data_IF_481387176646
#
_entry.id   IF_481387176646
#
_cell.length_a   1.000
_cell.length_b   1.000
_cell.length_c   1.000
_cell.angle_alpha   90.00
_cell.angle_beta   90.00
_cell.angle_gamma   90.00
#
_symmetry.space_group_name_H-M   'P 1'
#
loop_
_entity.id
_entity.type
_entity.pdbx_description
1 polymer ?
#
# COMPACT_ATOMS: atom_id res chain seq x y z
N UNK A 1 -18.60 25.21 21.79
CA UNK A 1 -19.74 24.98 21.32
C UNK A 1 -20.31 26.04 22.34
N UNK A 2 -20.94 27.23 21.62
CA UNK A 2 -21.76 28.50 22.25
C UNK A 2 -20.57 28.93 22.16
N UNK A 3 -19.59 29.70 21.44
CA UNK A 3 -19.16 30.96 21.17
C UNK A 3 -19.19 31.53 19.78
N UNK A 4 -19.66 32.87 20.29
CA UNK A 4 -20.70 33.97 19.73
C UNK A 4 -19.04 34.48 18.73
N UNK A 5 -19.16 34.77 17.05
CA UNK A 5 -18.10 35.52 16.94
C UNK A 5 -18.88 36.32 15.28
N UNK A 6 -18.10 37.23 14.83
CA UNK A 6 -18.27 37.86 14.13
C UNK A 6 -17.86 37.53 12.57
N UNK A 7 -16.60 36.62 12.53
CA UNK A 7 -16.28 35.73 11.30
C UNK A 7 -16.19 34.36 11.66
N UNK A 8 -16.80 33.81 10.43
CA UNK A 8 -16.15 32.26 10.89
C UNK A 8 -15.72 31.88 9.37
N UNK A 9 -14.38 31.28 9.48
CA UNK A 9 -13.36 30.86 8.37
C UNK A 9 -13.79 29.44 8.50
N UNK A 10 -13.86 28.47 6.93
CA UNK A 10 -13.11 27.30 7.46
C UNK A 10 -12.43 26.97 6.32
N UNK A 11 -11.69 25.69 6.20
CA UNK A 11 -11.09 25.57 5.18
C UNK A 11 -11.61 24.02 4.82
N UNK A 12 -11.80 23.92 3.41
CA UNK A 12 -12.42 22.71 3.05
C UNK A 12 -11.56 22.03 1.91
N UNK A 13 -11.16 20.75 2.29
CA UNK A 13 -10.32 19.36 1.04
C UNK A 13 -11.71 19.00 0.67
N UNK A 14 -11.31 18.96 -0.73
CA UNK A 14 -12.02 18.55 -2.09
C UNK A 14 -11.62 17.60 -2.80
N UNK A 15 -12.03 16.49 -2.41
CA UNK A 15 -11.13 15.71 -3.46
C UNK A 15 -12.45 15.19 -4.52
N UNK A 16 -11.92 15.37 -5.83
CA UNK A 16 -12.30 15.18 -7.38
C UNK A 16 -12.12 13.68 -8.43
N UNK A 17 -12.89 13.60 -8.99
CA UNK A 17 -12.45 12.37 -9.82
C UNK A 17 -13.08 12.30 -10.97
N UNK A 18 -12.86 11.24 -11.87
CA UNK A 18 -13.47 11.22 -12.96
C UNK A 18 -14.97 10.75 -13.30
N UNK A 19 -16.08 11.70 -13.06
CA UNK A 19 -17.37 11.60 -13.32
C UNK A 19 -18.34 10.60 -14.34
N UNK A 20 -17.38 9.88 -15.16
CA UNK A 20 -17.70 8.74 -16.06
C UNK A 20 -17.06 7.75 -15.12
N UNK A 21 -15.41 7.82 -14.46
CA UNK A 21 -15.80 6.36 -13.74
C UNK A 21 -16.65 6.45 -12.58
N UNK A 22 -16.95 7.32 -11.95
CA UNK A 22 -18.14 7.54 -10.95
C UNK A 22 -19.43 6.86 -11.24
N UNK A 23 -20.04 7.24 -12.06
CA UNK A 23 -21.26 6.68 -13.23
C UNK A 23 -20.71 5.38 -13.30
N UNK A 24 -19.94 5.14 -13.79
CA UNK A 24 -20.15 3.67 -14.12
C UNK A 24 -19.90 2.69 -13.06
N UNK A 25 -19.33 3.35 -12.05
CA UNK A 25 -18.99 2.37 -10.27
C UNK A 25 -20.59 2.19 -9.54
N UNK A 26 -21.09 3.72 -10.05
CA UNK A 26 -22.86 3.41 -9.58
C UNK A 26 -23.43 2.36 -10.18
N UNK A 27 -23.26 2.34 -11.07
CA UNK A 27 -24.14 1.81 -12.33
C UNK A 27 -23.67 0.23 -12.02
N UNK A 28 -22.94 -0.21 -11.62
CA UNK A 28 -22.28 -1.92 -11.55
C UNK A 28 -22.77 -2.21 -10.22
N UNK A 29 -22.38 -1.24 -9.12
CA UNK A 29 -23.41 -2.01 -8.22
C UNK A 29 -25.12 -1.73 -8.31
N UNK A 30 -25.53 -0.70 -8.97
CA UNK A 30 -27.14 -0.89 -8.82
C UNK A 30 -27.39 -1.32 -9.77
N UNK A 31 -26.81 -1.96 -10.69
CA UNK A 31 -26.99 -2.92 -12.00
C UNK A 31 -27.50 -4.67 -10.95
N UNK A 32 -26.94 -4.60 -10.26
CA UNK A 32 -26.86 -6.00 -8.59
C UNK A 32 -28.20 -5.55 -8.07
N UNK A 33 -29.21 -4.70 -7.90
CA UNK A 33 -30.34 -4.30 -7.54
C UNK A 33 -30.34 -3.31 -5.86
N UNK A 34 -28.58 -2.92 -5.30
CA UNK A 34 -28.19 -2.24 -4.75
C UNK A 34 -27.71 -0.87 -4.90
N UNK A 35 -28.69 -0.01 -4.00
CA UNK A 35 -29.02 1.68 -3.97
C UNK A 35 -27.17 1.99 -3.54
N UNK A 36 -27.30 3.05 -4.35
CA UNK A 36 -25.61 3.62 -3.69
C UNK A 36 -26.46 5.02 -3.09
N UNK A 37 -25.89 5.10 -1.74
CA UNK A 37 -26.31 6.26 -0.80
C UNK A 37 -24.80 7.55 -0.89
N UNK A 38 -23.58 6.87 -1.43
CA UNK A 38 -22.44 8.10 -1.14
C UNK A 38 -21.21 7.03 -2.07
N UNK A 39 -20.61 7.84 -2.43
CA UNK A 39 -19.23 7.57 -3.19
C UNK A 39 -18.37 8.20 -2.46
N UNK A 40 -16.84 7.32 -1.40
CA UNK A 40 -16.14 7.70 -0.52
C UNK A 40 -14.71 7.36 -1.31
N UNK A 41 -14.00 8.26 -1.26
CA UNK A 41 -12.31 8.00 -1.74
C UNK A 41 -12.07 6.83 -0.56
N UNK A 42 -11.49 6.06 -1.80
CA UNK A 42 -10.63 4.34 -0.78
C UNK A 42 -9.38 4.83 -0.02
N UNK A 43 -8.79 5.77 0.35
CA UNK A 43 -8.45 6.61 1.08
C UNK A 43 -8.50 7.10 2.30
N UNK A 44 -9.69 7.62 2.63
CA UNK A 44 -10.77 8.18 3.70
C UNK A 44 -10.79 6.81 3.91
N UNK A 45 -11.33 6.41 3.53
CA UNK A 45 -12.44 5.16 4.08
C UNK A 45 -11.10 3.51 4.32
N UNK A 46 -10.11 3.69 4.06
CA UNK A 46 -9.05 2.90 4.92
C UNK A 46 -9.00 3.39 5.85
N UNK A 47 -8.45 5.18 6.33
CA UNK A 47 -8.18 5.97 7.49
C UNK A 47 -8.93 5.56 8.64
N UNK A 48 -9.99 5.16 8.64
CA UNK A 48 -11.15 4.87 9.80
C UNK A 48 -11.24 3.58 10.01
N UNK A 49 -10.44 2.85 9.30
CA UNK A 49 -9.96 1.57 10.02
C UNK A 49 -9.04 1.15 10.51
N UNK A 50 -7.81 2.00 9.93
CA UNK A 50 -6.68 1.72 10.38
C UNK A 50 -5.61 2.48 11.19
N UNK A 51 -6.14 4.18 10.99
CA UNK A 51 -5.31 5.00 12.17
C UNK A 51 -6.47 5.47 12.87
N UNK A 52 -5.70 5.53 14.29
CA UNK A 52 -6.33 6.30 15.61
C UNK A 52 -6.66 7.49 15.45
N UNK A 53 -7.49 8.28 16.24
CA UNK A 53 -8.26 9.43 16.43
C UNK A 53 -6.80 10.67 17.05
N UNK A 54 -5.67 9.58 17.49
CA UNK A 54 -4.78 10.71 18.29
C UNK A 54 -3.49 10.64 17.06
N UNK A 55 -3.38 9.67 16.28
CA UNK A 55 -2.66 9.69 14.99
C UNK A 55 -3.07 10.30 14.34
N UNK A 56 -4.57 11.22 13.71
CA UNK A 56 -5.17 12.06 12.68
C UNK A 56 -4.56 13.29 13.41
N UNK A 57 -4.67 13.90 14.90
CA UNK A 57 -4.73 14.90 15.32
C UNK A 57 -3.19 15.17 15.35
N UNK A 58 -2.05 14.56 15.36
CA UNK A 58 -0.94 15.04 15.73
C UNK A 58 -0.37 14.91 14.63
N UNK A 59 -1.08 14.47 13.45
CA UNK A 59 -0.74 14.58 12.05
C UNK A 59 -0.06 13.43 11.69
N UNK A 60 -0.30 12.46 10.57
CA UNK A 60 0.31 11.43 10.14
C UNK A 60 -0.11 11.37 8.59
N UNK A 61 0.95 10.51 8.11
CA UNK A 61 0.41 9.96 6.23
C UNK A 61 0.28 8.68 6.55
N UNK A 62 -1.22 8.30 5.68
CA UNK A 62 -1.61 6.98 5.45
C UNK A 62 -1.10 6.84 3.85
N UNK A 63 -0.87 5.65 3.29
CA UNK A 63 -0.19 4.77 2.18
C UNK A 63 -0.99 3.55 2.19
N UNK A 64 -2.15 3.84 1.36
CA UNK A 64 -2.52 2.63 1.17
C UNK A 64 -2.07 2.16 -0.32
N UNK A 65 -1.56 0.91 -0.46
CA UNK A 65 -0.91 0.11 -1.42
C UNK A 65 -2.44 -1.12 -2.10
N UNK A 66 -2.95 -0.46 -3.29
CA UNK A 66 -3.67 -1.32 -3.83
C UNK A 66 -2.87 -2.08 -4.67
N UNK A 67 -3.89 -2.64 -5.90
CA UNK A 67 -3.34 -3.87 -6.51
C UNK A 67 -2.85 -2.85 -7.63
N UNK A 68 -3.58 -1.62 -8.54
CA UNK A 68 -3.18 -0.92 -9.64
C UNK A 68 -2.72 0.52 -8.97
N UNK A 69 -3.10 1.38 -8.06
CA UNK A 69 -2.70 2.50 -7.13
C UNK A 69 -2.25 2.70 -6.18
N UNK A 70 -1.69 3.46 -5.65
CA UNK A 70 -1.21 3.75 -4.13
C UNK A 70 -1.88 4.90 -3.65
N UNK A 71 -2.62 5.07 -2.79
CA UNK A 71 -3.52 6.23 -2.16
C UNK A 71 -2.76 6.98 -1.17
N UNK A 72 -2.56 8.51 -1.08
CA UNK A 72 -1.61 9.10 -0.07
C UNK A 72 -2.67 9.73 0.60
N UNK A 73 -3.09 9.92 1.79
CA UNK A 73 -3.76 10.65 2.92
C UNK A 73 -2.98 11.24 3.77
N UNK A 74 -2.69 12.41 4.03
CA UNK A 74 -2.39 13.10 4.84
C UNK A 74 -3.50 14.28 5.93
N UNK A 75 -3.35 13.42 7.06
CA UNK A 75 -3.63 13.75 8.09
C UNK A 75 -2.91 14.99 9.29
N UNK A 76 -3.65 16.32 9.74
CA UNK A 76 -3.09 17.12 10.27
C UNK A 76 -4.16 18.05 10.69
N UNK A 77 -4.04 18.34 12.20
CA UNK A 77 -5.50 18.85 13.51
C UNK A 77 -6.60 17.89 13.14
N UNK A 78 -6.32 16.67 13.20
CA UNK A 78 -7.91 15.59 12.75
C UNK A 78 -8.30 15.73 11.46
N UNK A 79 -7.71 16.87 10.26
CA UNK A 79 -8.08 16.50 9.51
C UNK A 79 -7.91 16.12 8.11
N UNK A 80 -8.33 15.94 7.25
CA UNK A 80 -7.57 15.43 5.70
C UNK A 80 -6.83 16.75 5.59
N UNK A 81 -5.87 17.22 5.31
CA UNK A 81 -5.03 18.07 5.17
C UNK A 81 -4.18 18.00 3.03
N UNK A 82 -4.12 16.60 2.65
CA UNK A 82 -3.96 16.22 1.46
C UNK A 82 -4.26 15.09 0.97
N UNK A 83 -4.45 14.78 -0.04
CA UNK A 83 -4.56 13.41 -0.62
C UNK A 83 -4.06 13.16 -2.06
N UNK A 84 -3.57 12.44 -2.64
CA UNK A 84 -3.28 12.31 -3.96
C UNK A 84 -3.18 10.18 -4.32
N UNK A 85 -3.16 10.15 -5.27
CA UNK A 85 -3.33 8.89 -6.09
C UNK A 85 -2.16 8.76 -7.21
N UNK A 86 -1.18 7.56 -6.98
CA UNK A 86 -0.58 7.42 -7.68
C UNK A 86 -0.54 6.49 -8.69
N UNK A 87 -0.33 6.00 -9.77
CA UNK A 87 -1.03 4.92 -10.29
C UNK A 87 0.17 4.06 -11.01
N UNK A 88 0.65 3.30 -9.33
CA UNK A 88 1.37 2.46 -9.36
C UNK A 88 0.89 1.29 -7.93
N UNK A 89 0.96 -0.15 -8.11
CA UNK A 89 0.33 -0.80 -7.07
C UNK A 89 0.77 -2.34 -6.97
N UNK A 90 0.53 -2.78 -6.32
CA UNK A 90 1.07 -4.71 -5.88
C UNK A 90 0.86 -5.10 -7.61
N UNK A 91 -0.18 -4.84 -8.33
CA UNK A 91 -0.18 -5.40 -9.74
C UNK A 91 1.08 -5.90 -10.20
N UNK A 92 1.89 -4.18 -10.38
CA UNK A 92 3.08 -4.27 -11.21
C UNK A 92 4.40 -4.97 -10.90
N UNK A 93 4.08 -5.09 -9.36
CA UNK A 93 5.24 -6.62 -8.67
C UNK A 93 5.07 -7.60 -9.22
N UNK A 94 3.90 -7.85 -10.13
CA UNK A 94 3.33 -9.01 -10.41
C UNK A 94 3.75 -9.18 -11.49
N UNK A 95 3.37 -7.77 -12.88
CA UNK A 95 3.70 -7.91 -13.79
C UNK A 95 5.37 -7.73 -14.19
N UNK A 96 6.13 -7.81 -13.33
CA UNK A 96 7.85 -7.60 -13.28
C UNK A 96 8.20 -8.83 -13.07
N UNK A 97 7.38 -9.31 -11.94
CA UNK A 97 7.90 -10.88 -11.93
C UNK A 97 7.42 -11.46 -13.19
N UNK A 98 6.55 -11.72 -13.59
CA UNK A 98 5.88 -12.17 -15.53
C UNK A 98 6.95 -12.20 -16.32
N UNK A 99 7.59 -11.11 -16.16
CA UNK A 99 8.62 -10.86 -17.56
C UNK A 99 9.84 -11.18 -17.15
N UNK A 100 10.28 -11.02 -15.74
CA UNK A 100 11.49 -11.11 -15.66
C UNK A 100 11.76 -12.91 -14.93
N UNK A 101 10.77 -14.02 -14.49
CA UNK A 101 10.77 -14.40 -14.82
C UNK A 101 10.29 -15.48 -15.76
N UNK A 102 9.57 -14.86 -16.97
CA UNK A 102 8.92 -15.68 -17.80
C UNK A 102 7.47 -16.72 -17.57
N UNK A 103 7.05 -15.88 -16.64
CA UNK A 103 6.16 -17.22 -16.00
C UNK A 103 4.76 -16.05 -16.60
N UNK A 104 3.53 -16.84 -16.36
CA UNK A 104 2.23 -16.09 -16.61
C UNK A 104 1.93 -15.60 -15.56
N UNK A 105 1.03 -14.43 -15.64
CA UNK A 105 0.69 -13.28 -14.29
C UNK A 105 0.07 -14.23 -13.46
N UNK A 106 -0.87 -15.67 -13.44
CA UNK A 106 -1.18 -16.29 -12.42
C UNK A 106 0.00 -16.62 -11.78
N UNK A 107 0.99 -17.21 -12.12
CA UNK A 107 2.09 -17.83 -11.82
C UNK A 107 2.78 -16.56 -10.63
N UNK A 108 3.26 -15.96 -11.51
CA UNK A 108 3.95 -14.35 -11.00
C UNK A 108 2.93 -14.03 -9.74
N UNK A 109 2.09 -14.28 -9.34
CA UNK A 109 1.14 -13.75 -8.75
C UNK A 109 1.29 -15.20 -7.34
N UNK A 110 1.09 -16.37 -7.36
CA UNK A 110 1.67 -17.29 -6.64
C UNK A 110 2.94 -17.50 -5.96
N UNK A 111 4.10 -16.48 -7.31
CA UNK A 111 5.49 -16.41 -6.21
C UNK A 111 5.47 -15.52 -5.39
N UNK A 112 4.98 -14.48 -5.76
CA UNK A 112 4.75 -13.08 -5.28
C UNK A 112 3.81 -12.99 -3.70
N UNK A 113 2.88 -13.64 -3.58
CA UNK A 113 2.29 -14.24 -2.04
C UNK A 113 3.00 -15.24 -1.78
N UNK A 114 3.65 -16.17 -1.93
CA UNK A 114 4.85 -17.45 -1.77
C UNK A 114 6.33 -16.52 -0.86
N UNK A 115 6.64 -15.35 -1.00
CA UNK A 115 7.39 -13.98 -0.39
C UNK A 115 7.10 -13.68 0.54
N UNK A 116 5.59 -13.13 0.31
CA UNK A 116 5.32 -12.44 1.44
C UNK A 116 5.06 -13.42 3.11
N UNK A 117 5.27 -14.67 2.84
CA UNK A 117 4.67 -15.61 3.95
C UNK A 117 6.13 -15.64 4.98
N UNK A 118 7.01 -15.31 4.27
CA UNK A 118 8.28 -15.77 4.82
C UNK A 118 9.26 -14.34 5.20
N UNK A 119 8.25 -13.63 5.12
CA UNK A 119 8.39 -12.19 5.79
C UNK A 119 8.32 -12.06 7.12
N UNK A 120 9.08 -12.56 8.30
CA UNK A 120 8.73 -12.28 9.68
C UNK A 120 8.60 -11.07 9.91
N UNK A 121 7.48 -10.68 11.08
CA UNK A 121 7.42 -9.10 11.39
C UNK A 121 8.34 -8.89 11.99
N UNK A 122 9.13 -7.32 11.76
CA UNK A 122 10.21 -6.87 12.60
C UNK A 122 10.06 -7.59 13.98
N UNK A 123 11.25 -8.19 14.74
CA UNK A 123 11.09 -8.13 16.39
C UNK A 123 11.11 -7.38 16.48
N UNK A 124 10.47 -6.39 17.33
CA UNK A 124 10.99 -5.06 18.25
C UNK A 124 12.00 -5.24 19.15
N UNK A 125 13.19 -4.77 18.80
CA UNK A 125 14.63 -4.66 19.42
C UNK A 125 14.01 -5.39 20.89
N UNK A 126 14.30 -6.13 21.24
CA UNK A 126 14.71 -7.11 22.23
C UNK A 126 16.05 -6.83 22.41
N UNK A 127 17.19 -6.86 23.48
CA UNK A 127 18.17 -5.89 23.94
C UNK A 127 18.65 -7.74 23.50
N UNK A 128 20.20 -6.98 22.90
CA UNK A 128 21.01 -7.88 22.36
C UNK A 128 21.74 -8.58 23.80
N UNK A 129 21.08 -9.95 23.34
CA UNK A 129 22.06 -11.39 24.30
C UNK A 129 22.71 -12.04 22.58
N UNK A 130 24.06 -12.38 23.06
CA UNK A 130 25.06 -12.43 22.16
C UNK A 130 24.68 -13.83 22.51
N UNK A 131 23.69 -15.10 21.25
CA UNK A 131 23.91 -15.79 20.85
C UNK A 131 23.74 -16.15 19.15
N UNK A 132 24.83 -16.77 18.81
CA UNK A 132 25.70 -17.07 17.70
C UNK A 132 24.41 -17.61 16.75
N UNK A 133 23.38 -17.19 16.26
CA UNK A 133 22.36 -17.74 15.03
C UNK A 133 23.11 -18.81 14.20
N UNK A 134 22.39 -19.86 14.81
CA UNK A 134 22.62 -21.07 13.71
C UNK A 134 22.79 -20.48 12.14
N UNK A 135 23.49 -21.46 11.52
CA UNK A 135 23.51 -21.19 10.18
C UNK A 135 21.89 -21.34 8.92
N UNK A 136 21.23 -20.31 8.48
CA UNK A 136 20.26 -20.79 8.13
C UNK A 136 20.07 -21.69 6.75
N UNK A 137 19.35 -22.38 7.25
CA UNK A 137 19.60 -24.06 5.56
C UNK A 137 19.38 -23.05 4.66
N UNK A 138 20.12 -23.48 3.50
CA UNK A 138 20.31 -23.18 2.01
C UNK A 138 19.18 -23.65 1.34
N UNK A 139 17.96 -24.48 2.29
CA UNK A 139 16.56 -24.54 1.63
C UNK A 139 16.12 -23.25 1.76
N UNK A 140 16.33 -22.24 2.22
CA UNK A 140 15.12 -21.00 2.42
C UNK A 140 15.77 -19.97 1.32
N UNK A 141 16.79 -20.01 0.48
CA UNK A 141 17.11 -19.37 -0.77
C UNK A 141 16.66 -19.69 -2.18
N UNK A 142 15.55 -20.87 -2.35
CA UNK A 142 14.97 -20.97 -3.21
C UNK A 142 13.41 -21.75 -3.65
N UNK A 143 12.81 -20.94 -4.10
CA UNK A 143 11.52 -21.12 -4.36
C UNK A 143 11.21 -22.29 -5.22
N UNK A 144 10.44 -23.07 -5.03
CA UNK A 144 10.41 -24.55 -5.63
C UNK A 144 9.03 -24.19 -6.70
N UNK A 145 9.32 -24.11 -7.63
CA UNK A 145 7.38 -23.54 -8.16
C UNK A 145 6.89 -24.76 -8.52
N UNK A 146 7.55 -26.16 -8.21
CA UNK A 146 6.08 -27.27 -8.51
C UNK A 146 5.50 -27.08 -7.42
N UNK A 147 5.86 -26.82 -6.04
CA UNK A 147 4.91 -27.00 -4.88
C UNK A 147 3.89 -25.48 -4.63
N UNK A 148 4.71 -24.75 -5.39
CA UNK A 148 2.94 -23.73 -6.43
C UNK A 148 1.91 -24.02 -7.15
N UNK A 149 2.50 -25.16 -7.67
CA UNK A 149 1.27 -25.49 -8.50
C UNK A 149 1.82 -24.95 -9.84
N UNK A 150 2.93 -24.29 -10.12
CA UNK A 150 2.88 -23.78 -11.24
C UNK A 150 4.04 -24.77 -12.67
N UNK A 151 3.42 -24.47 -13.47
CA UNK A 151 3.20 -25.73 -15.21
C UNK A 151 4.47 -25.06 -15.57
N UNK A 152 4.76 -23.98 -15.91
CA UNK A 152 5.96 -23.75 -17.07
C UNK A 152 7.27 -24.35 -15.89
N UNK A 153 8.30 -24.64 -17.32
CA UNK A 153 9.28 -25.39 -17.31
C UNK A 153 10.47 -24.27 -16.36
N UNK A 154 9.61 -24.01 -15.27
CA UNK A 154 10.49 -23.23 -14.28
C UNK A 154 11.07 -24.57 -12.92
N UNK A 155 11.77 -24.32 -12.72
CA UNK A 155 11.70 -26.08 -11.44
C UNK A 155 12.39 -24.99 -10.59
N UNK A 156 13.33 -23.87 -10.14
CA UNK A 156 13.70 -23.66 -9.20
C UNK A 156 14.13 -21.94 -9.27
N UNK A 157 13.46 -21.27 -8.16
CA UNK A 157 13.72 -19.73 -8.46
C UNK A 157 14.65 -18.86 -7.46
N UNK A 158 15.65 -18.85 -7.41
CA UNK A 158 16.76 -18.27 -7.08
C UNK A 158 15.37 -17.00 -6.04
N UNK A 159 15.11 -17.29 -4.36
CA UNK A 159 14.38 -16.21 -3.73
C UNK A 159 15.34 -14.59 -3.97
N UNK A 160 16.92 -14.79 -3.59
CA UNK A 160 17.46 -13.40 -3.35
C UNK A 160 17.20 -12.73 -4.92
N UNK A 161 17.08 -13.75 -6.36
CA UNK A 161 17.00 -13.12 -7.58
C UNK A 161 15.67 -12.42 -7.69
N UNK A 162 14.42 -12.98 -7.31
CA UNK A 162 13.32 -12.38 -7.11
C UNK A 162 12.94 -11.14 -6.28
N UNK A 163 13.35 -11.49 -5.42
CA UNK A 163 13.34 -10.26 -4.44
C UNK A 163 14.33 -8.88 -4.53
N UNK A 164 15.52 -9.20 -4.30
CA UNK A 164 16.00 -8.20 -5.03
C UNK A 164 16.81 -7.71 -6.09
N UNK A 165 16.51 -8.65 -7.47
CA UNK A 165 15.96 -8.07 -8.78
C UNK A 165 15.34 -7.44 -9.43
N UNK A 166 14.03 -7.90 -8.67
CA UNK A 166 12.72 -7.36 -9.39
C UNK A 166 11.84 -6.73 -8.23
N UNK A 167 11.49 -7.23 -7.47
CA UNK A 167 10.54 -7.07 -6.03
C UNK A 167 11.35 -5.67 -5.75
N UNK A 168 11.84 -5.43 -4.78
CA UNK A 168 13.02 -3.97 -4.03
C UNK A 168 12.98 -3.34 -5.33
N UNK A 169 13.26 -3.13 -6.57
CA UNK A 169 13.66 -2.06 -7.29
C UNK A 169 12.04 -1.54 -7.84
N UNK A 170 11.13 -2.89 -7.48
CA UNK A 170 9.68 -1.71 -7.65
C UNK A 170 8.51 -1.21 -6.64
N UNK A 171 9.16 -1.82 -5.54
CA UNK A 171 8.69 -1.47 -4.02
C UNK A 171 9.89 0.38 -3.48
N UNK A 172 10.97 0.24 -4.32
CA UNK A 172 11.93 1.73 -4.48
C UNK A 172 11.23 2.76 -4.76
N UNK A 173 9.94 2.19 -6.41
CA UNK A 173 10.09 3.39 -7.25
C UNK A 173 8.49 3.98 -6.61
N UNK A 174 7.75 2.54 -5.83
CA UNK A 174 6.69 3.14 -5.34
C UNK A 174 6.60 4.15 -4.17
N UNK A 175 7.57 3.55 -3.40
CA UNK A 175 8.23 4.59 -2.12
C UNK A 175 8.56 5.79 -2.32
N UNK A 176 9.19 5.85 -3.94
CA UNK A 176 10.15 7.71 -4.65
C UNK A 176 8.35 8.12 -5.03
N UNK A 177 7.94 7.46 -5.34
CA UNK A 177 6.83 8.38 -5.45
C UNK A 177 5.60 8.80 -4.38
N UNK A 178 5.68 8.05 -3.48
CA UNK A 178 4.98 8.34 -1.96
C UNK A 178 5.74 9.67 -1.88
N UNK A 179 6.89 9.33 -1.63
CA UNK A 179 7.89 10.63 -0.96
C UNK A 179 7.69 11.96 -1.81
N UNK A 180 7.35 11.62 -3.74
CA UNK A 180 7.07 12.49 -4.18
C UNK A 180 6.01 13.75 -3.83
N UNK A 181 4.66 12.55 -3.63
CA UNK A 181 3.78 13.16 -3.25
C UNK A 181 4.28 13.95 -2.05
N UNK A 182 4.10 13.38 -1.14
CA UNK A 182 4.61 13.99 0.89
C UNK A 182 5.43 15.25 0.33
N UNK A 183 6.40 15.29 -0.29
CA UNK A 183 6.96 16.35 -0.41
C UNK A 183 6.13 17.63 -0.87
N UNK A 184 5.61 17.39 -2.32
CA UNK A 184 4.38 18.46 -2.68
C UNK A 184 3.47 19.24 -1.76
N UNK A 185 3.03 17.75 -0.97
CA UNK A 185 2.10 18.49 -0.28
C UNK A 185 2.26 19.42 0.51
N UNK A 186 3.88 19.77 1.16
CA UNK A 186 4.28 20.74 1.78
C UNK A 186 3.79 20.09 3.31
N UNK A 187 2.92 19.17 3.59
CA UNK A 187 2.52 18.89 5.12
C UNK A 187 3.71 17.79 5.62
N UNK A 188 4.76 17.11 4.74
CA UNK A 188 5.92 16.41 5.08
C UNK A 188 6.29 16.50 6.53
N UNK A 189 6.27 18.13 7.14
CA UNK A 189 6.94 18.52 8.71
C UNK A 189 5.96 18.45 9.73
N UNK A 190 4.81 18.40 9.29
CA UNK A 190 3.50 18.00 10.04
C UNK A 190 3.06 16.95 10.67
N UNK A 191 3.54 15.96 10.45
CA UNK A 191 3.33 14.25 10.33
C UNK A 191 3.98 13.68 11.69
N UNK A 192 4.17 14.37 13.22
CA UNK A 192 5.02 13.55 13.79
C UNK A 192 4.59 11.89 14.12
N UNK A 193 3.68 11.55 13.45
CA UNK A 193 2.91 10.40 13.91
C UNK A 193 3.98 9.34 12.45
N UNK A 194 4.11 10.00 11.58
CA UNK A 194 4.78 9.26 10.66
C UNK A 194 4.06 8.68 9.73
N UNK A 195 4.19 7.54 9.23
CA UNK A 195 3.92 6.92 8.20
C UNK A 195 3.27 5.34 8.48
N UNK A 196 1.53 5.32 8.13
CA UNK A 196 1.24 3.87 8.38
C UNK A 196 0.55 3.34 6.63
N UNK A 197 1.12 1.86 6.90
CA UNK A 197 1.07 1.68 5.73
C UNK A 197 -0.53 0.47 5.82
N UNK A 198 -1.38 0.35 4.33
CA UNK A 198 -2.08 -0.40 4.41
C UNK A 198 -2.50 -0.83 3.20
N UNK A 199 -3.56 -1.45 2.71
CA UNK A 199 -3.37 -2.09 1.60
C UNK A 199 -3.54 -3.92 1.20
N UNK A 200 -3.82 -4.43 0.08
CA UNK A 200 -3.38 -5.80 -0.21
C UNK A 200 -1.86 -5.61 -0.70
N UNK A 201 -1.56 -4.81 -1.14
CA UNK A 201 0.31 -4.60 -1.61
C UNK A 201 1.25 -4.03 -0.36
N UNK A 202 0.48 -4.12 0.55
CA UNK A 202 1.49 -3.68 1.79
C UNK A 202 1.98 -4.93 2.75
#
# INVERSE_FOLDING_TARGET
IGMTGVRLETETHIITGSSTSMRNLVKCVSGVGIDVTELVFGGIAASLSVLTDTEKELGVVLVDIGGETTDVVIFVDGSVAYSAVVPIGGRHITSDLAVGLRVSLESSEKIKLSLGKFIKAPVVMEEVSDEKSAPKKKEDEIIDAKALGITEDIQKIPRKAAVDGIIRPRLQEIFKFVGKEIKKSGFGTQTPSGLVLCGGGS
#
